data_IF_982176777450
#
_entry.id   IF_982176777450
#
_cell.length_a   1.000
_cell.length_b   1.000
_cell.length_c   1.000
_cell.angle_alpha   90.00
_cell.angle_beta   90.00
_cell.angle_gamma   90.00
#
_symmetry.space_group_name_H-M   'P 1'
#
loop_
_entity.id
_entity.type
_entity.pdbx_description
1 polymer ?
#
# COMPACT_ATOMS: atom_id res chain seq x y z
N UNK A 1 2.44 30.93 29.94
CA UNK A 1 2.69 31.48 28.44
C UNK A 1 1.48 30.45 27.91
N UNK A 2 0.67 30.75 27.21
CA UNK A 2 -0.55 30.40 26.28
C UNK A 2 -0.12 29.51 25.15
N UNK A 3 -0.27 27.98 25.35
CA UNK A 3 -0.13 27.15 24.30
C UNK A 3 -0.92 27.56 23.04
N UNK A 4 -0.59 27.63 21.97
CA UNK A 4 -1.46 27.79 20.45
C UNK A 4 -1.44 26.21 19.88
N UNK A 5 -2.65 25.86 19.51
CA UNK A 5 -2.83 24.90 18.56
C UNK A 5 -2.74 25.47 17.19
N UNK A 6 -1.81 24.44 16.10
CA UNK A 6 -1.72 24.64 14.78
C UNK A 6 -3.13 23.72 14.42
N UNK A 7 -4.21 24.58 13.89
CA UNK A 7 -5.50 23.79 13.25
C UNK A 7 -5.46 24.14 11.94
N UNK A 8 -5.25 22.82 11.55
CA UNK A 8 -5.13 22.50 10.01
C UNK A 8 -6.62 22.73 9.47
N UNK A 9 -6.49 23.47 8.45
CA UNK A 9 -8.47 24.47 8.44
C UNK A 9 -8.22 23.78 6.41
N UNK A 10 -9.09 22.15 6.48
CA UNK A 10 -9.31 21.95 5.25
C UNK A 10 -10.49 22.46 5.01
N UNK A 11 -10.78 22.79 4.20
CA UNK A 11 -12.29 23.44 3.58
C UNK A 11 -12.50 22.41 2.87
N UNK A 12 -13.65 21.46 3.11
CA UNK A 12 -14.56 20.82 2.09
C UNK A 12 -15.80 21.07 1.48
N UNK A 13 -15.15 21.32 0.00
CA UNK A 13 -16.19 21.78 -0.79
C UNK A 13 -17.12 21.03 -1.45
N UNK A 14 -18.07 20.42 0.04
CA UNK A 14 -19.39 19.93 -0.38
C UNK A 14 -20.73 20.49 -1.41
N UNK A 15 -20.57 20.22 -2.81
CA UNK A 15 -20.99 20.26 -3.86
C UNK A 15 -22.47 18.43 -3.64
N UNK A 16 -23.58 19.48 -3.12
CA UNK A 16 -24.31 18.01 -2.89
C UNK A 16 -25.16 17.74 -4.31
N UNK A 17 -25.19 16.35 -4.64
CA UNK A 17 -26.42 15.91 -5.45
C UNK A 17 -27.26 15.06 -4.04
N UNK A 18 -28.53 15.90 -4.18
CA UNK A 18 -30.01 15.39 -3.46
C UNK A 18 -30.21 14.51 -3.90
N UNK A 19 -30.74 13.35 -3.82
CA UNK A 19 -31.61 12.32 -4.20
C UNK A 19 -32.70 12.55 -3.23
N UNK A 20 -34.24 12.22 -3.46
CA UNK A 20 -35.35 12.31 -2.34
C UNK A 20 -35.74 11.13 -1.21
N UNK A 21 -35.38 11.77 0.20
CA UNK A 21 -36.08 10.83 1.00
C UNK A 21 -37.54 11.01 0.92
N UNK A 22 -37.92 9.71 0.86
CA UNK A 22 -39.59 9.39 0.89
C UNK A 22 -39.35 8.50 2.93
N UNK A 23 -39.97 9.59 3.31
CA UNK A 23 -40.32 8.79 4.74
C UNK A 23 -41.90 9.17 4.75
N UNK A 24 -41.96 7.54 5.98
CA UNK A 24 -43.18 7.67 6.23
C UNK A 24 -44.33 6.51 5.37
N UNK A 25 -44.23 5.16 5.86
CA UNK A 25 -45.68 5.16 6.48
C UNK A 25 -45.74 4.10 7.66
N UNK A 26 -46.07 4.32 8.70
CA UNK A 26 -46.23 3.24 10.02
C UNK A 26 -47.61 2.69 9.31
N UNK A 27 -47.71 1.43 9.56
CA UNK A 27 -49.20 0.80 10.22
C UNK A 27 -48.62 -0.29 10.70
N UNK A 28 -49.27 -0.64 12.35
CA UNK A 28 -49.13 -1.83 13.10
C UNK A 28 -50.28 -2.58 12.93
N UNK A 29 -50.20 -4.07 13.04
CA UNK A 29 -51.44 -4.84 13.46
C UNK A 29 -51.60 -6.16 12.27
N UNK A 30 -51.55 -7.25 12.77
CA UNK A 30 -52.21 -8.16 12.99
C UNK A 30 -51.18 -9.61 12.92
N UNK A 31 -51.60 -10.81 13.74
CA UNK A 31 -50.49 -12.23 13.60
C UNK A 31 -51.60 -12.99 12.87
N UNK A 32 -51.05 -14.73 12.29
CA UNK A 32 -51.57 -15.66 11.79
C UNK A 32 -51.12 -16.27 10.72
N UNK A 33 -50.32 -17.76 10.81
CA UNK A 33 -50.51 -18.90 9.89
C UNK A 33 -49.84 -19.04 8.92
N UNK A 34 -48.71 -19.64 9.19
CA UNK A 34 -48.18 -21.01 8.19
C UNK A 34 -48.07 -21.08 7.16
N UNK A 35 -47.13 -21.15 6.35
CA UNK A 35 -46.93 -22.75 5.46
C UNK A 35 -45.66 -22.56 5.09
N UNK A 36 -44.98 -23.59 6.03
CA UNK A 36 -44.11 -24.51 5.05
C UNK A 36 -43.49 -24.49 3.49
N UNK A 37 -41.99 -23.66 3.86
CA UNK A 37 -40.70 -24.61 2.91
C UNK A 37 -39.88 -24.79 3.68
N UNK A 38 -39.35 -26.25 4.45
CA UNK A 38 -38.55 -26.87 4.03
C UNK A 38 -37.42 -26.67 3.31
N UNK A 39 -36.51 -26.29 2.40
CA UNK A 39 -35.94 -26.27 1.10
C UNK A 39 -34.45 -26.14 1.66
N UNK A 40 -33.40 -27.15 1.99
CA UNK A 40 -32.35 -27.34 1.63
C UNK A 40 -31.58 -26.51 0.65
N UNK A 41 -30.81 -25.38 1.00
CA UNK A 41 -29.39 -25.15 0.68
C UNK A 41 -28.11 -25.21 1.19
N UNK A 42 -27.67 -26.22 2.37
CA UNK A 42 -26.43 -26.77 1.75
C UNK A 42 -25.52 -26.43 0.31
N UNK A 43 -25.11 -25.76 0.42
CA UNK A 43 -24.57 -25.25 -0.80
C UNK A 43 -24.18 -24.34 -1.39
N UNK A 44 -23.91 -23.22 -0.15
CA UNK A 44 -23.20 -21.85 -1.07
C UNK A 44 -22.15 -21.35 0.49
N UNK A 45 -21.43 -21.94 0.36
CA UNK A 45 -20.13 -21.49 1.32
C UNK A 45 -18.68 -21.75 1.15
N UNK A 46 -18.67 -22.60 0.00
CA UNK A 46 -17.45 -23.39 -0.57
C UNK A 46 -16.74 -21.83 -1.51
N UNK A 47 -17.42 -20.95 -1.78
CA UNK A 47 -17.09 -19.83 -3.04
C UNK A 47 -17.07 -19.01 -2.62
N UNK A 48 -17.15 -17.95 -1.26
CA UNK A 48 -17.19 -16.67 -1.07
C UNK A 48 -15.55 -16.26 -0.44
N UNK A 49 -15.12 -17.14 0.10
CA UNK A 49 -13.75 -17.68 0.77
C UNK A 49 -12.65 -16.61 -0.53
N UNK A 50 -12.42 -17.65 -1.63
CA UNK A 50 -11.65 -17.29 -2.59
C UNK A 50 -11.79 -15.80 -3.07
N UNK A 51 -13.44 -15.75 -3.72
CA UNK A 51 -13.06 -14.15 -4.18
C UNK A 51 -13.13 -13.01 -3.24
N UNK A 52 -13.05 -12.88 -2.31
CA UNK A 52 -12.97 -11.96 -1.11
C UNK A 52 -11.37 -11.71 -1.35
N UNK A 53 -10.89 -12.83 -0.80
CA UNK A 53 -8.90 -12.40 -0.68
C UNK A 53 -8.18 -12.15 -1.94
N UNK A 54 -8.73 -12.81 -3.14
CA UNK A 54 -8.59 -12.34 -4.45
C UNK A 54 -8.94 -11.14 -4.54
N UNK A 55 -9.66 -10.51 -4.23
CA UNK A 55 -9.75 -8.75 -4.62
C UNK A 55 -8.73 -7.73 -3.03
N UNK A 56 -8.67 -8.34 -2.13
CA UNK A 56 -8.31 -8.08 -1.58
C UNK A 56 -6.76 -8.10 -1.77
N UNK A 57 -5.94 -8.61 -2.18
CA UNK A 57 -4.67 -9.45 -2.82
C UNK A 57 -4.32 -8.17 -3.87
N UNK A 58 -5.40 -8.32 -5.00
CA UNK A 58 -4.91 -6.95 -6.21
C UNK A 58 -4.89 -5.33 -5.62
N UNK A 59 -6.16 -4.88 -4.22
CA UNK A 59 -6.35 -3.87 -3.80
C UNK A 59 -5.38 -4.01 -2.80
N UNK A 60 -4.70 -4.61 -2.28
CA UNK A 60 -3.30 -4.23 -1.72
C UNK A 60 -1.95 -4.22 -2.45
N UNK A 61 -1.75 -4.77 -3.51
CA UNK A 61 -1.04 -4.67 -4.71
C UNK A 61 -0.80 -3.30 -4.90
N UNK A 62 -2.13 -3.01 -5.38
CA UNK A 62 -2.36 -1.21 -6.09
C UNK A 62 -2.39 -0.51 -5.03
N UNK A 63 -2.54 -0.43 -3.74
CA UNK A 63 -2.01 0.31 -2.93
C UNK A 63 -1.02 0.69 -2.83
N UNK A 64 0.20 -0.37 -2.56
CA UNK A 64 1.25 -0.28 -2.70
C UNK A 64 1.95 0.13 -4.05
N UNK A 65 1.56 0.34 -5.53
CA UNK A 65 1.69 0.43 -6.31
C UNK A 65 1.43 2.52 -6.39
N UNK A 66 0.13 2.45 -5.48
CA UNK A 66 0.40 4.05 -4.92
C UNK A 66 0.90 4.28 -4.40
N UNK A 67 1.56 3.87 -3.43
CA UNK A 67 2.61 4.40 -2.06
C UNK A 67 3.71 4.65 -2.44
N UNK A 68 4.20 3.41 -3.76
CA UNK A 68 5.57 3.31 -4.52
C UNK A 68 5.74 4.66 -5.31
N UNK A 69 4.55 5.20 -5.82
CA UNK A 69 4.57 6.36 -6.78
C UNK A 69 4.32 8.01 -6.05
N UNK A 70 4.24 7.48 -5.01
CA UNK A 70 3.83 8.95 -4.19
C UNK A 70 5.31 8.90 -3.45
N UNK A 71 5.77 7.66 -2.94
CA UNK A 71 7.60 7.93 -2.31
C UNK A 71 8.22 8.33 -3.54
N UNK A 72 8.13 7.92 -5.02
CA UNK A 72 8.71 8.40 -5.88
C UNK A 72 8.46 9.90 -6.16
N UNK A 73 7.05 10.50 -6.29
CA UNK A 73 7.03 12.22 -6.24
C UNK A 73 7.80 12.64 -4.98
N UNK A 74 7.60 12.12 -3.46
CA UNK A 74 8.74 12.64 -2.50
C UNK A 74 9.76 12.68 -2.77
N UNK A 75 10.29 11.71 -3.53
CA UNK A 75 11.59 11.84 -4.00
C UNK A 75 12.26 12.59 -4.91
N UNK A 76 11.59 12.84 -6.20
CA UNK A 76 11.45 14.13 -7.39
C UNK A 76 11.57 15.62 -6.98
N UNK A 77 11.07 16.03 -5.65
CA UNK A 77 10.45 17.31 -4.69
C UNK A 77 11.98 17.37 -3.66
N UNK A 78 12.36 16.45 -3.28
CA UNK A 78 13.23 16.26 -2.36
C UNK A 78 14.43 15.99 -2.62
N UNK A 79 14.91 15.34 -3.66
CA UNK A 79 15.96 14.60 -4.03
C UNK A 79 17.41 15.49 -4.28
N UNK A 80 17.21 16.83 -4.66
CA UNK A 80 18.54 17.66 -4.43
C UNK A 80 18.50 17.70 -3.40
N UNK A 81 17.79 18.20 -2.65
CA UNK A 81 18.28 18.36 -1.01
C UNK A 81 18.56 17.30 -0.16
N UNK A 82 18.21 16.33 -0.22
CA UNK A 82 18.33 15.12 0.02
C UNK A 82 20.16 14.47 -0.20
N UNK A 83 20.87 15.37 -1.53
CA UNK A 83 21.91 15.30 -1.54
C UNK A 83 22.23 14.08 -2.81
N UNK A 84 21.43 13.70 -3.55
CA UNK A 84 21.35 12.36 -4.06
C UNK A 84 22.52 12.60 -5.09
N UNK A 85 23.51 11.93 -5.54
CA UNK A 85 24.31 11.75 -6.79
C UNK A 85 23.87 11.54 -7.86
N UNK A 86 24.30 12.42 -9.16
CA UNK A 86 23.59 12.35 -10.23
C UNK A 86 22.44 12.84 -10.04
N UNK A 87 22.41 13.75 -9.85
CA UNK A 87 20.49 13.89 -9.80
C UNK A 87 19.92 14.19 -10.82
N UNK A 88 20.21 14.60 -11.77
CA UNK A 88 19.66 14.61 -13.28
C UNK A 88 19.15 13.55 -14.02
N UNK A 89 20.22 12.54 -13.91
CA UNK A 89 19.88 11.48 -14.10
C UNK A 89 18.43 10.72 -13.46
N UNK A 90 18.75 10.61 -12.22
CA UNK A 90 17.73 9.96 -10.96
C UNK A 90 16.80 10.31 -10.95
N UNK A 91 16.57 11.67 -10.99
CA UNK A 91 15.26 12.48 -11.20
C UNK A 91 14.43 11.71 -12.66
N UNK A 92 15.26 11.85 -14.06
CA UNK A 92 14.75 11.15 -15.16
C UNK A 92 14.69 9.59 -14.83
N UNK A 93 15.48 8.93 -13.83
CA UNK A 93 14.96 7.53 -13.69
C UNK A 93 13.78 7.32 -12.75
N UNK A 94 13.20 8.56 -11.92
CA UNK A 94 12.16 9.00 -10.96
C UNK A 94 10.97 8.76 -11.86
N UNK A 95 11.19 9.81 -12.77
CA UNK A 95 9.91 9.90 -13.49
C UNK A 95 9.34 8.42 -14.66
N UNK A 96 10.43 8.15 -15.23
CA UNK A 96 10.33 6.80 -15.33
C UNK A 96 9.72 5.46 -14.88
N UNK A 97 10.01 5.57 -13.27
CA UNK A 97 9.22 5.14 -12.50
C UNK A 97 7.80 5.51 -12.30
N UNK A 98 7.60 6.67 -12.03
CA UNK A 98 6.40 7.32 -12.01
C UNK A 98 5.52 7.51 -12.75
N UNK A 99 5.93 7.10 -14.21
CA UNK A 99 5.30 6.85 -15.53
C UNK A 99 4.98 5.30 -15.65
N UNK A 100 5.66 4.37 -15.28
CA UNK A 100 5.55 2.68 -15.05
C UNK A 100 4.49 2.57 -14.08
N UNK A 101 4.27 3.37 -12.77
CA UNK A 101 3.46 2.95 -11.88
C UNK A 101 2.34 3.29 -12.35
N UNK A 102 2.13 4.73 -12.73
CA UNK A 102 0.63 4.81 -13.23
C UNK A 102 0.05 4.50 -14.45
N UNK A 103 1.34 4.32 -15.42
CA UNK A 103 0.23 3.95 -16.88
C UNK A 103 0.71 2.57 -17.42
N UNK A 104 1.77 2.03 -16.58
CA UNK A 104 1.56 0.16 -17.47
C UNK A 104 1.37 -0.65 -15.99
N UNK A 105 1.62 -0.14 -14.60
CA UNK A 105 0.86 -1.09 -13.60
C UNK A 105 -0.23 -1.13 -13.00
N UNK A 106 -0.94 0.32 -12.91
CA UNK A 106 -2.21 1.09 -12.69
C UNK A 106 -3.48 0.21 -13.73
N UNK A 107 -3.18 0.32 -15.22
CA UNK A 107 -4.28 -0.39 -16.12
C UNK A 107 -4.32 -1.87 -16.08
N UNK A 108 -3.39 -2.03 -15.75
CA UNK A 108 -2.97 -4.19 -15.61
C UNK A 108 -3.77 -4.67 -14.77
N UNK A 109 -4.11 -4.02 -13.65
CA UNK A 109 -4.78 -4.37 -12.55
C UNK A 109 -6.27 -3.85 -12.78
N UNK A 110 -5.85 -2.55 -13.15
CA UNK A 110 -8.03 -1.98 -13.08
C UNK A 110 -8.53 -2.61 -14.79
N UNK A 111 -7.84 -2.97 -15.87
CA UNK A 111 -8.62 -3.73 -16.81
C UNK A 111 -9.09 -4.96 -16.71
N UNK A 112 -9.00 -5.69 -15.49
CA UNK A 112 -9.25 -7.05 -15.26
C UNK A 112 -10.05 -7.01 -14.05
N UNK A 113 -10.10 -5.92 -13.59
CA UNK A 113 -10.82 -5.54 -12.29
C UNK A 113 -12.73 -4.76 -12.63
N UNK A 114 -12.10 -4.19 -13.99
CA UNK A 114 -13.53 -3.46 -14.79
C UNK A 114 -14.01 -4.55 -15.75
N UNK A 115 -13.65 -5.85 -15.67
CA UNK A 115 -14.55 -7.16 -16.63
C UNK A 115 -15.34 -7.31 -15.56
N UNK A 116 -16.68 -7.85 -16.10
CA UNK A 116 -18.22 -8.46 -15.24
C UNK A 116 -17.56 -9.28 -14.03
N UNK A 117 -18.08 -9.34 -13.28
CA UNK A 117 -18.13 -10.35 -12.33
C UNK A 117 -18.04 -11.84 -12.57
N UNK A 118 -18.00 -12.21 -13.63
CA UNK A 118 -17.81 -13.68 -13.77
C UNK A 118 -16.72 -13.87 -14.57
N UNK A 119 -16.29 -12.94 -15.51
CA UNK A 119 -14.58 -12.49 -16.08
C UNK A 119 -13.67 -12.59 -14.64
N UNK A 120 -13.74 -11.77 -14.28
CA UNK A 120 -13.29 -11.65 -12.79
C UNK A 120 -12.76 -13.00 -12.01
N UNK A 121 -13.79 -13.55 -11.72
CA UNK A 121 -13.90 -14.89 -10.79
C UNK A 121 -13.42 -15.80 -11.71
N UNK A 122 -13.80 -15.81 -13.27
CA UNK A 122 -12.56 -16.91 -13.87
C UNK A 122 -11.10 -16.52 -14.10
N UNK A 123 -10.82 -14.91 -13.75
CA UNK A 123 -9.38 -15.01 -13.93
C UNK A 123 -8.91 -15.37 -12.32
N UNK A 124 -9.37 -14.71 -11.28
CA UNK A 124 -8.63 -14.65 -10.13
C UNK A 124 -8.38 -16.40 -9.65
N UNK A 125 -9.22 -17.54 -10.30
CA UNK A 125 -9.19 -18.61 -10.00
C UNK A 125 -7.86 -19.50 -11.04
N UNK A 126 -7.44 -18.61 -11.80
CA UNK A 126 -6.65 -19.20 -13.14
C UNK A 126 -4.94 -18.89 -13.16
N UNK A 127 -4.64 -19.53 -13.57
CA UNK A 127 -3.02 -19.08 -13.39
C UNK A 127 -2.40 -18.17 -14.13
N UNK A 128 -3.29 -17.77 -14.43
CA UNK A 128 -2.52 -15.73 -15.39
C UNK A 128 -2.74 -15.12 -14.08
N UNK A 129 -3.59 -15.15 -13.33
CA UNK A 129 -3.99 -14.38 -11.62
C UNK A 129 -2.67 -14.31 -10.70
N UNK A 130 -2.31 -15.84 -10.76
CA UNK A 130 -0.31 -15.96 -10.18
C UNK A 130 0.17 -15.19 -10.22
N UNK A 131 0.66 -15.68 -12.14
CA UNK A 131 1.24 -15.03 -12.55
C UNK A 131 1.64 -13.45 -12.71
N UNK A 132 0.21 -12.46 -13.15
CA UNK A 132 0.25 -11.33 -13.05
C UNK A 132 0.65 -10.61 -11.62
N UNK A 133 -0.10 -11.03 -10.40
CA UNK A 133 0.39 -10.69 -9.23
C UNK A 133 1.62 -10.89 -8.48
N UNK A 134 1.96 -11.97 -9.20
CA UNK A 134 3.72 -12.40 -8.75
C UNK A 134 4.00 -11.42 -9.61
N UNK A 135 3.87 -10.76 -10.48
CA UNK A 135 4.46 -9.79 -11.69
C UNK A 135 4.53 -9.17 -11.17
N UNK A 136 3.41 -8.29 -11.21
CA UNK A 136 3.45 -6.76 -10.05
C UNK A 136 3.94 -6.66 -9.00
N UNK A 137 3.92 -7.49 -7.93
CA UNK A 137 5.20 -7.57 -6.79
C UNK A 137 6.33 -7.49 -7.15
N UNK A 138 6.63 -8.16 -7.59
CA UNK A 138 8.48 -8.15 -8.25
C UNK A 138 8.76 -7.08 -8.93
N UNK A 139 7.97 -6.40 -9.73
CA UNK A 139 7.99 -5.04 -10.21
C UNK A 139 8.19 -4.25 -9.25
N UNK A 140 7.38 -4.03 -8.46
CA UNK A 140 7.34 -3.24 -7.06
C UNK A 140 8.69 -3.42 -6.14
N UNK A 141 8.70 -4.29 -6.13
CA UNK A 141 10.17 -4.71 -5.24
C UNK A 141 11.05 -4.16 -6.17
N UNK A 142 11.36 -4.20 -7.30
CA UNK A 142 12.82 -4.05 -8.30
C UNK A 142 12.49 -2.10 -8.19
N UNK A 143 11.69 -1.91 -7.93
CA UNK A 143 11.43 -0.07 -8.24
C UNK A 143 11.93 0.52 -6.61
N UNK A 144 11.46 -0.58 -5.89
CA UNK A 144 12.44 -0.27 -4.36
C UNK A 144 13.40 -0.58 -4.17
N UNK A 145 14.37 -1.63 -4.86
CA UNK A 145 15.60 -1.47 -4.86
C UNK A 145 16.53 0.03 -5.33
N UNK A 146 15.74 0.15 -6.53
CA UNK A 146 16.48 1.09 -7.45
C UNK A 146 16.29 2.57 -6.87
N UNK A 147 15.28 2.82 -6.09
CA UNK A 147 15.01 3.83 -4.94
C UNK A 147 16.40 3.77 -3.77
N UNK A 148 16.20 2.53 -3.09
CA UNK A 148 17.41 2.24 -2.20
C UNK A 148 18.47 2.79 -2.74
N UNK A 149 18.89 1.97 -4.20
CA UNK A 149 19.96 2.49 -4.48
C UNK A 149 20.44 3.71 -5.08
N UNK A 150 19.61 4.78 -5.35
CA UNK A 150 19.52 5.65 -5.16
C UNK A 150 20.08 7.16 -4.30
N UNK A 151 19.18 6.24 -2.74
CA UNK A 151 19.48 6.83 -2.07
C UNK A 151 21.04 6.37 -1.10
N UNK A 152 21.30 5.43 -1.49
CA UNK A 152 23.01 4.73 -1.43
C UNK A 152 23.92 5.70 -1.26
N UNK A 153 24.74 6.40 -0.73
CA UNK A 153 25.83 7.24 -0.86
C UNK A 153 25.25 8.83 -1.01
N UNK A 154 23.79 9.44 -0.71
CA UNK A 154 23.36 10.24 -0.63
C UNK A 154 23.79 10.88 0.46
N UNK A 155 24.63 12.30 0.00
CA UNK A 155 25.34 13.10 1.54
C UNK A 155 24.25 14.78 1.81
N UNK A 156 23.35 14.56 1.78
CA UNK A 156 22.34 15.66 1.65
C UNK A 156 22.60 16.30 3.25
N UNK A 157 23.07 17.83 3.18
CA UNK A 157 23.06 18.68 4.53
C UNK A 157 21.75 19.28 4.60
N UNK A 158 20.98 19.29 3.32
CA UNK A 158 20.41 20.99 3.58
C UNK A 158 18.66 20.59 3.16
N UNK A 159 17.81 18.82 3.68
CA UNK A 159 16.93 18.40 3.87
C UNK A 159 16.14 19.44 4.82
N UNK A 160 14.65 19.85 4.23
CA UNK A 160 13.73 20.82 5.46
C UNK A 160 12.71 19.40 5.90
N UNK A 161 12.63 19.71 7.54
CA UNK A 161 11.91 19.42 8.07
C UNK A 161 10.40 18.61 8.01
N UNK A 162 9.71 19.30 7.09
CA UNK A 162 8.46 19.01 5.41
C UNK A 162 8.86 18.12 5.10
N UNK A 163 9.64 18.22 4.25
CA UNK A 163 10.26 17.31 3.33
C UNK A 163 10.96 16.20 3.80
N UNK A 164 11.36 16.12 5.07
CA UNK A 164 11.66 14.66 5.55
C UNK A 164 10.67 14.26 6.11
N UNK A 165 9.62 14.95 6.49
CA UNK A 165 8.63 14.45 7.27
C UNK A 165 7.54 13.52 6.16
N UNK A 166 7.31 14.26 4.99
CA UNK A 166 6.42 13.52 3.52
C UNK A 166 7.32 12.06 3.34
N UNK A 167 8.49 12.01 3.60
CA UNK A 167 9.13 10.87 2.62
C UNK A 167 9.44 10.25 4.09
N UNK A 168 9.22 10.09 5.23
CA UNK A 168 9.12 9.31 6.13
C UNK A 168 7.38 9.27 5.85
N UNK A 169 6.27 9.47 6.25
CA UNK A 169 5.39 9.43 5.90
C UNK A 169 4.92 8.23 4.90
N UNK A 170 5.44 8.29 3.49
CA UNK A 170 5.47 7.80 2.87
C UNK A 170 5.90 6.23 2.64
N UNK A 171 7.09 6.05 3.46
CA UNK A 171 7.50 4.55 3.42
C UNK A 171 6.34 4.23 4.42
N UNK A 172 6.62 4.79 5.53
CA UNK A 172 5.08 4.65 6.86
C UNK A 172 3.69 3.76 5.92
N UNK A 173 3.15 4.38 4.65
CA UNK A 173 2.40 4.38 4.28
C UNK A 173 2.63 2.99 3.66
N UNK A 174 4.03 2.66 2.89
CA UNK A 174 3.79 1.66 2.10
C UNK A 174 4.95 1.14 2.85
N UNK A 175 5.04 0.66 4.16
CA UNK A 175 5.12 -0.09 5.48
C UNK A 175 3.49 -1.46 5.41
N UNK A 176 2.55 0.08 5.45
CA UNK A 176 1.39 -0.51 6.16
C UNK A 176 0.31 -1.03 5.09
N UNK A 177 0.48 -0.65 3.40
CA UNK A 177 0.20 -1.29 2.50
C UNK A 177 0.76 -2.76 2.05
N UNK A 178 2.13 -2.54 2.06
CA UNK A 178 2.70 -4.42 2.45
C UNK A 178 2.53 -5.11 3.67
N UNK A 179 2.14 -4.54 4.69
CA UNK A 179 1.69 -5.41 5.81
C UNK A 179 0.25 -6.19 5.08
N UNK A 180 -0.88 -5.46 4.97
CA UNK A 180 -2.20 -5.48 4.32
C UNK A 180 -2.04 -6.46 3.31
N UNK A 181 -1.01 -6.64 2.20
CA UNK A 181 -0.67 -7.83 0.98
C UNK A 181 -0.35 -8.89 1.78
N UNK A 182 0.23 -8.82 2.72
CA UNK A 182 0.93 -10.31 3.85
C UNK A 182 -0.25 -10.59 3.91
N UNK A 183 -0.93 -10.21 5.39
CA UNK A 183 -2.13 -10.31 5.55
C UNK A 183 -3.29 -11.11 4.58
N UNK A 184 -3.48 -10.40 3.47
CA UNK A 184 -4.08 -11.15 2.20
C UNK A 184 -3.42 -11.76 1.93
N UNK A 185 -2.28 -12.52 1.66
CA UNK A 185 -1.31 -13.81 1.36
C UNK A 185 -2.02 -14.83 2.46
N UNK A 186 -1.71 -14.38 3.78
CA UNK A 186 -2.08 -15.73 4.53
C UNK A 186 -3.17 -16.03 4.73
N UNK A 187 -4.25 -15.20 3.91
CA UNK A 187 -5.72 -15.88 4.11
C UNK A 187 -6.02 -16.79 2.20
N UNK A 188 -4.87 -16.68 1.58
CA UNK A 188 -4.76 -17.24 0.22
C UNK A 188 -5.08 -17.99 0.03
N UNK A 189 -5.93 -18.86 -0.11
CA UNK A 189 -6.54 -20.53 -0.87
C UNK A 189 -5.66 -20.17 -2.16
N UNK A 190 -4.45 -21.34 -2.65
CA UNK A 190 -4.38 -22.17 -4.18
C UNK A 190 -3.19 -20.59 -4.62
N UNK A 191 -2.40 -20.31 -4.11
CA UNK A 191 -1.69 -19.48 -4.13
C UNK A 191 -0.23 -20.65 -3.39
N UNK A 192 0.52 -21.06 -4.35
CA UNK A 192 1.58 -22.19 -3.43
C UNK A 192 2.77 -20.94 -2.43
N UNK A 193 1.89 -20.54 -1.79
CA UNK A 193 2.76 -19.39 -1.39
C UNK A 193 3.64 -20.21 -0.19
N UNK A 194 4.81 -19.93 0.43
CA UNK A 194 5.71 -20.25 1.57
C UNK A 194 5.40 -19.67 2.78
N UNK A 195 4.46 -20.37 4.03
CA UNK A 195 4.49 -19.99 5.19
C UNK A 195 5.29 -19.13 5.84
N UNK A 196 6.79 -20.00 5.83
CA UNK A 196 7.81 -19.15 6.60
C UNK A 196 7.91 -17.85 5.97
N UNK A 197 8.51 -17.56 4.59
CA UNK A 197 8.97 -16.57 4.16
C UNK A 197 7.17 -15.07 4.45
N UNK A 198 5.75 -15.69 4.44
CA UNK A 198 4.76 -15.11 4.83
C UNK A 198 5.20 -14.72 6.42
N UNK A 199 5.48 -15.64 7.21
CA UNK A 199 6.07 -15.17 8.68
C UNK A 199 7.42 -14.61 8.97
N UNK A 200 8.15 -14.94 8.26
CA UNK A 200 9.44 -13.79 7.97
C UNK A 200 8.85 -12.56 7.53
N UNK A 201 8.44 -12.21 6.56
CA UNK A 201 7.77 -10.89 6.07
C UNK A 201 7.25 -9.88 7.11
N UNK A 202 6.07 -10.50 7.99
CA UNK A 202 5.70 -10.12 9.41
C UNK A 202 6.61 -9.54 10.04
N UNK A 203 7.59 -10.49 10.53
CA UNK A 203 8.25 -9.90 11.36
C UNK A 203 9.69 -8.89 11.17
N UNK A 204 9.83 -8.92 9.89
CA UNK A 204 10.59 -8.15 9.07
C UNK A 204 9.92 -6.81 9.08
N UNK A 205 8.50 -6.49 8.39
CA UNK A 205 7.41 -5.36 8.74
C UNK A 205 7.16 -5.44 10.61
N UNK A 206 6.99 -5.52 11.14
CA UNK A 206 6.88 -5.36 12.49
C UNK A 206 8.34 -4.58 13.00
N UNK A 207 8.88 -4.98 12.60
CA UNK A 207 10.96 -4.58 12.88
C UNK A 207 10.88 -2.64 11.80
N UNK A 208 10.08 -3.11 11.06
CA UNK A 208 10.11 -1.83 9.73
C UNK A 208 9.25 -0.51 10.96
N UNK A 209 8.43 -0.74 10.98
CA UNK A 209 7.24 -0.23 11.93
C UNK A 209 7.63 -0.03 13.21
N UNK A 210 8.05 -0.65 14.04
CA UNK A 210 9.08 0.23 15.18
C UNK A 210 10.32 0.89 14.75
N UNK A 211 10.77 1.22 14.12
CA UNK A 211 11.52 2.00 13.45
C UNK A 211 11.32 3.26 13.13
N UNK A 212 9.74 3.00 12.25
CA UNK A 212 9.09 4.51 11.81
C UNK A 212 8.74 5.16 13.13
N UNK A 213 7.53 4.37 13.51
CA UNK A 213 7.55 4.87 14.97
C UNK A 213 7.79 5.47 15.93
N UNK A 214 9.17 5.15 16.14
CA UNK A 214 10.41 5.76 17.01
C UNK A 214 10.52 7.16 16.55
N UNK A 215 10.58 7.36 15.13
CA UNK A 215 10.74 8.49 14.64
C UNK A 215 10.12 8.86 14.81
N UNK A 216 8.60 8.61 14.50
CA UNK A 216 6.79 9.48 14.76
C UNK A 216 6.84 10.00 16.66
N UNK A 217 7.53 8.95 17.28
CA UNK A 217 7.70 9.79 18.81
C UNK A 217 8.47 10.76 19.02
N UNK A 218 9.46 10.68 18.57
CA UNK A 218 10.60 11.87 18.49
C UNK A 218 9.42 13.69 18.46
N UNK A 219 10.10 14.20 19.90
CA UNK A 219 9.64 15.47 20.26
C UNK A 219 10.08 16.60 18.46
N UNK A 220 9.91 17.95 18.59
CA UNK A 220 9.82 18.60 17.32
C UNK A 220 11.46 18.49 17.61
N UNK A 221 12.68 18.94 18.65
CA UNK A 221 13.88 18.77 18.61
C UNK A 221 14.64 17.88 17.91
N UNK A 222 14.27 16.76 18.82
CA UNK A 222 14.61 15.39 18.48
C UNK A 222 14.32 15.11 17.00
N UNK A 223 13.10 15.21 16.37
CA UNK A 223 12.85 15.60 14.78
C UNK A 223 13.84 16.03 14.45
N UNK A 224 13.76 17.45 14.45
CA UNK A 224 14.48 18.12 13.11
C UNK A 224 15.99 18.07 13.52
N UNK A 225 16.66 17.46 14.11
CA UNK A 225 18.29 16.40 14.89
C UNK A 225 18.29 15.14 13.73
N UNK A 226 17.07 14.67 13.72
CA UNK A 226 17.36 13.74 13.18
C UNK A 226 16.83 13.86 11.37
N UNK A 227 15.63 14.91 11.07
CA UNK A 227 15.26 14.86 9.53
C UNK A 227 16.25 15.56 8.67
N UNK A 228 16.82 16.14 9.68
CA UNK A 228 18.13 17.41 8.77
C UNK A 228 19.19 16.25 9.13
N UNK A 229 20.01 15.92 9.76
CA UNK A 229 20.59 14.88 9.80
C UNK A 229 21.13 13.97 8.72
N UNK A 230 22.67 13.45 9.12
CA UNK A 230 23.16 12.39 8.35
C UNK A 230 22.59 11.08 8.38
N UNK A 231 21.90 10.67 9.53
CA UNK A 231 21.11 9.56 10.12
C UNK A 231 19.74 9.41 8.61
N UNK A 232 19.07 10.18 8.53
CA UNK A 232 18.33 10.30 7.68
C UNK A 232 18.16 9.70 6.32
N UNK A 233 19.43 9.82 5.60
CA UNK A 233 18.80 9.35 4.15
C UNK A 233 19.29 7.71 4.38
N UNK A 234 20.38 7.68 5.54
CA UNK A 234 20.66 6.00 5.14
C UNK A 234 19.54 5.34 6.09
N UNK A 235 18.54 6.17 7.00
CA UNK A 235 17.69 5.41 7.67
C UNK A 235 16.73 5.01 6.48
N UNK A 236 16.24 5.93 5.57
CA UNK A 236 15.11 6.16 4.14
C UNK A 236 15.95 4.98 3.38
N UNK A 237 16.83 4.91 3.02
CA UNK A 237 17.12 3.87 2.72
C UNK A 237 17.66 2.64 2.83
N UNK A 238 17.57 1.91 4.17
CA UNK A 238 17.21 0.95 5.11
C UNK A 238 16.45 0.95 4.82
N UNK A 239 15.26 1.39 5.18
CA UNK A 239 13.64 0.66 5.01
C UNK A 239 13.02 0.35 4.14
N UNK A 240 13.33 1.12 3.06
CA UNK A 240 13.12 1.16 1.59
C UNK A 240 13.47 -0.08 1.21
N UNK A 241 15.11 -0.60 1.45
CA UNK A 241 15.63 -1.80 0.94
C UNK A 241 15.00 -3.01 1.61
N UNK A 242 14.21 -2.56 2.85
CA UNK A 242 14.04 -3.56 3.52
C UNK A 242 12.38 -4.29 2.99
N UNK A 243 11.66 -3.10 2.85
CA UNK A 243 10.35 -3.96 2.53
C UNK A 243 10.44 -4.27 0.68
N UNK A 244 11.56 -3.76 0.25
CA UNK A 244 11.69 -4.41 -1.10
C UNK A 244 12.15 -5.99 -1.10
N UNK A 245 12.84 -6.37 -0.22
CA UNK A 245 13.09 -7.58 0.35
C UNK A 245 12.19 -8.34 0.78
N UNK A 246 11.27 -7.78 1.57
CA UNK A 246 10.25 -8.17 1.82
C UNK A 246 8.74 -8.35 0.83
N UNK A 247 8.83 -7.80 -0.19
CA UNK A 247 7.80 -8.06 -1.30
C UNK A 247 8.73 -9.33 -2.27
N UNK A 248 10.15 -8.81 -2.48
CA UNK A 248 10.44 -10.29 -3.01
C UNK A 248 10.98 -11.39 -2.96
N UNK A 249 10.03 -11.39 -1.47
CA UNK A 249 10.57 -12.51 -0.68
C UNK A 249 9.22 -13.96 -0.38
N UNK A 250 7.87 -12.98 -0.86
CA UNK A 250 6.83 -12.89 -0.74
C UNK A 250 6.13 -14.66 -1.82
N UNK A 251 6.47 -14.56 -3.30
CA UNK A 251 6.40 -15.46 -4.18
C UNK A 251 7.90 -16.53 -4.08
N UNK A 252 8.97 -16.44 -3.77
CA UNK A 252 10.15 -17.11 -3.57
C UNK A 252 10.10 -18.63 -2.89
N UNK A 253 9.77 -19.72 -3.97
CA UNK A 253 9.64 -21.09 -3.60
C UNK A 253 10.89 -20.95 -2.53
N UNK A 254 10.29 -21.73 -1.46
CA UNK A 254 11.88 -22.24 -0.42
C UNK A 254 12.86 -23.33 -1.63
N UNK A 255 13.99 -23.44 -1.16
CA UNK A 255 15.10 -23.97 -1.84
C UNK A 255 15.03 -25.12 -1.17
#
# INVERSE_FOLDING_TARGET
MTKTPLALATAILATGLALPSLAAQQTQAQPGMQTQQQGTTAGQQSGGTSIRVGHDIVDAVDDIRENVADLVGSLRESGAAMGLANWTQNEGRLDKMETTLQQDMEHKLDDKADRTDDSWKSWITGDDYKVTVTKQVNQLAGQLDEIAKMLDGAKGSNMQQIVSATVVDQVDDLQETIEDLVEALEDADGLNLNAQHLQDARKRLDSVEQELDRNADLDDERWNVYATGEQFTPGIQKNVSELAQILRSLFQQGA
#
